data_IF_611538718152
#
_entry.id   IF_611538718152
#
_cell.length_a   1.000
_cell.length_b   1.000
_cell.length_c   1.000
_cell.angle_alpha   90.00
_cell.angle_beta   90.00
_cell.angle_gamma   90.00
#
_symmetry.space_group_name_H-M   'P 1'
#
loop_
_entity.id
_entity.type
_entity.pdbx_description
1 polymer ?
#
# COMPACT_ATOMS: atom_id res chain seq x y z
N UNK A 1 -1.58 0.45 8.12
CA UNK A 1 -1.24 1.98 8.60
C UNK A 1 -2.03 1.84 10.10
N UNK A 2 -2.14 0.58 10.87
CA UNK A 2 -2.45 0.76 12.03
C UNK A 2 -1.46 1.26 12.89
N UNK A 3 -1.25 1.04 14.53
CA UNK A 3 -0.41 1.32 15.95
C UNK A 3 0.87 0.13 15.72
N UNK A 4 0.48 -1.14 14.75
CA UNK A 4 1.17 -1.91 14.70
C UNK A 4 1.93 -2.47 13.33
N UNK A 5 3.14 -2.33 13.13
CA UNK A 5 3.58 -2.71 11.47
C UNK A 5 2.88 -3.82 10.91
N UNK A 6 2.57 -4.27 10.13
CA UNK A 6 2.38 -5.56 9.24
C UNK A 6 2.63 -5.73 8.02
N UNK A 7 2.87 -7.14 7.60
CA UNK A 7 3.20 -7.40 6.02
C UNK A 7 2.42 -7.23 5.79
N UNK A 8 2.50 -6.77 4.18
CA UNK A 8 0.97 -6.31 3.13
C UNK A 8 0.93 -7.38 2.09
N UNK A 9 0.40 -9.24 2.92
CA UNK A 9 0.07 -10.15 1.99
C UNK A 9 -0.04 -10.32 0.78
N UNK A 10 -1.83 -8.87 0.73
CA UNK A 10 -1.86 -8.42 -0.22
C UNK A 10 -1.44 -7.93 -1.71
N UNK A 11 -0.67 -7.42 -1.17
CA UNK A 11 0.31 -6.54 -2.10
C UNK A 11 1.50 -7.92 -2.71
N UNK A 12 1.88 -8.74 -1.72
CA UNK A 12 2.85 -9.66 -2.30
C UNK A 12 2.72 -10.98 -3.13
N UNK A 13 0.77 -10.88 -2.94
CA UNK A 13 0.22 -12.42 -3.46
C UNK A 13 0.05 -11.99 -4.85
N UNK A 14 -0.22 -10.36 -4.95
CA UNK A 14 -0.26 -9.66 -6.38
C UNK A 14 1.07 -9.92 -7.12
N UNK A 15 2.08 -9.39 -6.64
CA UNK A 15 3.67 -9.97 -6.83
C UNK A 15 3.67 -11.29 -7.70
N UNK A 16 3.50 -12.07 -6.50
CA UNK A 16 3.45 -13.52 -6.89
C UNK A 16 2.38 -13.84 -8.16
N UNK A 17 1.36 -13.33 -8.61
CA UNK A 17 0.66 -13.33 -9.89
C UNK A 17 1.42 -12.49 -10.85
N UNK A 18 2.73 -12.36 -10.77
CA UNK A 18 2.59 -11.60 -12.20
C UNK A 18 2.12 -9.80 -12.28
N UNK A 19 1.48 -9.65 -11.53
CA UNK A 19 0.76 -7.77 -11.32
C UNK A 19 1.66 -6.76 -11.48
N UNK A 20 1.29 -5.59 -12.50
CA UNK A 20 2.37 -4.93 -12.11
C UNK A 20 2.33 -3.62 -11.21
N UNK A 21 2.86 -2.84 -10.85
CA UNK A 21 3.25 -2.31 -9.58
C UNK A 21 2.08 -1.53 -9.63
N UNK A 22 1.46 -0.78 -10.13
CA UNK A 22 0.44 -0.22 -9.96
C UNK A 22 -0.80 -1.02 -9.24
N UNK A 23 -1.04 -2.58 -9.69
CA UNK A 23 -2.46 -3.21 -9.37
C UNK A 23 -1.91 -3.95 -8.12
N UNK A 24 -0.60 -3.88 -8.22
CA UNK A 24 0.00 -4.80 -7.15
C UNK A 24 -0.31 -3.84 -5.61
N UNK A 25 0.04 -2.41 -5.83
CA UNK A 25 -0.48 -1.02 -5.07
C UNK A 25 -1.87 -0.90 -4.45
N UNK A 26 -2.68 -1.16 -5.49
CA UNK A 26 -4.26 -1.21 -5.18
C UNK A 26 -4.69 -1.88 -3.75
N UNK A 27 -3.55 -3.16 -3.55
CA UNK A 27 -3.86 -3.84 -2.61
C UNK A 27 -3.32 -3.58 -1.25
N UNK A 28 -2.47 -2.07 -1.17
CA UNK A 28 -1.57 -1.70 -0.16
C UNK A 28 -2.78 -1.44 0.78
N UNK A 29 -4.30 -1.10 0.72
CA UNK A 29 -4.72 -1.12 2.35
C UNK A 29 -5.14 -2.43 2.88
N UNK A 30 -4.66 -3.39 2.59
CA UNK A 30 -5.27 -4.69 3.07
C UNK A 30 -5.06 -5.03 4.17
N UNK A 31 -6.02 -5.31 5.07
CA UNK A 31 -5.39 -5.90 6.71
C UNK A 31 -4.92 -4.12 7.68
N UNK A 32 -5.07 -3.49 6.98
CA UNK A 32 -4.44 -2.10 7.28
C UNK A 32 -6.34 -1.55 8.65
N UNK A 33 -5.73 -0.42 9.64
CA UNK A 33 -6.53 -0.12 10.17
C UNK A 33 -6.17 2.07 10.25
N UNK A 34 -6.30 2.25 9.22
CA UNK A 34 -5.87 3.74 9.43
C UNK A 34 -7.23 4.72 10.43
N UNK A 35 -6.32 5.44 11.29
CA UNK A 35 -6.80 6.89 11.86
C UNK A 35 -7.03 8.18 11.19
N UNK A 36 -7.58 8.80 11.42
CA UNK A 36 -8.07 10.17 11.11
C UNK A 36 -7.17 11.21 12.86
N UNK A 37 -6.30 11.87 12.13
CA UNK A 37 -5.72 12.76 13.29
C UNK A 37 -5.68 14.80 13.05
N UNK A 38 -5.26 14.97 13.60
CA UNK A 38 -4.92 16.43 13.16
C UNK A 38 -4.42 16.66 11.91
N UNK A 39 -3.14 15.46 11.54
CA UNK A 39 -2.26 15.52 10.30
C UNK A 39 -3.24 15.14 9.15
N UNK A 40 -3.94 14.04 8.75
CA UNK A 40 -4.54 13.98 8.11
C UNK A 40 -6.00 12.99 8.37
N UNK A 41 -6.71 12.78 7.29
CA UNK A 41 -7.87 11.92 7.20
C UNK A 41 -7.34 10.82 7.14
N UNK A 42 -8.56 9.92 7.02
CA UNK A 42 -8.27 8.44 7.05
C UNK A 42 -8.19 7.91 5.09
N UNK A 43 -9.09 8.54 4.59
CA UNK A 43 -9.24 8.37 2.75
C UNK A 43 -7.55 9.10 2.55
N UNK A 44 -7.07 10.39 3.22
CA UNK A 44 -5.64 10.59 2.84
C UNK A 44 -4.61 9.36 2.81
N UNK A 45 -4.58 9.01 3.92
CA UNK A 45 -3.58 7.54 4.12
C UNK A 45 -4.14 6.80 3.66
N UNK A 46 -5.24 6.30 3.42
CA UNK A 46 -5.16 5.14 1.81
C UNK A 46 -4.33 5.40 1.09
N UNK A 47 -5.08 6.84 0.26
CA UNK A 47 -4.63 7.12 -1.06
C UNK A 47 -2.76 7.05 -0.94
N UNK A 48 -2.47 7.71 0.04
CA UNK A 48 -0.96 7.55 0.21
C UNK A 48 -0.14 6.17 0.19
N UNK A 49 -0.56 5.66 1.02
CA UNK A 49 -0.49 4.59 1.34
C UNK A 49 -0.13 3.57 -0.52
N UNK A 50 -1.06 3.42 -0.93
CA UNK A 50 -1.51 3.18 -2.38
C UNK A 50 -0.37 3.62 -3.32
N UNK A 51 -0.24 5.18 -3.29
CA UNK A 51 1.11 6.02 -3.62
C UNK A 51 2.35 5.47 -3.47
N UNK A 52 2.37 5.20 -2.51
CA UNK A 52 3.87 5.59 -1.84
C UNK A 52 4.13 3.91 -2.01
N UNK A 53 3.69 2.80 -1.87
CA UNK A 53 3.86 0.94 -2.17
C UNK A 53 4.15 1.28 -3.89
N UNK A 54 3.16 2.00 -4.59
CA UNK A 54 3.58 1.81 -6.28
C UNK A 54 5.05 2.22 -6.39
N UNK A 55 5.29 3.38 -5.76
CA UNK A 55 6.54 4.11 -6.31
C UNK A 55 7.73 3.40 -5.68
N UNK A 56 7.68 3.00 -4.67
CA UNK A 56 8.82 1.61 -4.09
C UNK A 56 8.86 0.51 -5.01
N UNK A 57 7.33 0.34 -5.61
CA UNK A 57 8.00 -0.96 -6.48
C UNK A 57 8.40 -0.67 -7.84
N UNK A 58 8.00 0.97 -8.33
CA UNK A 58 8.42 1.25 -9.61
C UNK A 58 10.11 1.64 -9.88
N UNK A 59 10.26 1.99 -7.93
CA UNK A 59 12.39 2.61 -7.92
C UNK A 59 12.53 1.04 -7.49
N UNK A 60 12.19 -0.17 -7.37
CA UNK A 60 12.51 -1.03 -7.21
C UNK A 60 12.90 -2.12 -8.33
N UNK A 61 12.55 -1.75 -9.40
CA UNK A 61 12.46 -2.05 -11.32
C UNK A 61 11.57 -2.74 -11.39
N UNK A 62 10.25 -2.42 -10.58
CA UNK A 62 8.69 -3.41 -11.03
C UNK A 62 7.99 -1.96 -11.95
N UNK A 63 8.82 -2.09 -13.32
CA UNK A 63 8.22 -0.89 -14.53
C UNK A 63 6.66 -1.68 -15.23
#
# INVERSE_FOLDING_TARGET
MGSTPLYAAGVVDALHSGATAAQAAERANEGTEPQSDNNATVEYREHLARVLVRRALEESGLS
#
